data_IF_435488049112
#
_entry.id   IF_435488049112
#
_cell.length_a   1.000
_cell.length_b   1.000
_cell.length_c   1.000
_cell.angle_alpha   90.00
_cell.angle_beta   90.00
_cell.angle_gamma   90.00
#
_symmetry.space_group_name_H-M   'P 1'
#
loop_
_entity.id
_entity.type
_entity.pdbx_description
1 polymer ?
#
# COMPACT_ATOMS: atom_id res chain seq x y z
N UNK A 1 -34.27 -16.14 57.36
CA UNK A 1 -33.70 -14.79 56.59
C UNK A 1 -34.13 -14.99 55.40
N UNK A 2 -35.18 -14.19 54.94
CA UNK A 2 -36.10 -13.10 55.42
C UNK A 2 -34.98 -11.99 55.55
N UNK A 3 -35.55 -10.05 54.81
CA UNK A 3 -36.65 -9.73 55.00
C UNK A 3 -35.84 -8.67 53.99
N UNK A 4 -36.21 -7.54 52.81
CA UNK A 4 -37.69 -7.40 52.05
C UNK A 4 -37.11 -7.05 50.17
N UNK A 5 -38.17 -6.46 50.28
CA UNK A 5 -38.23 -5.68 48.91
C UNK A 5 -39.00 -4.14 49.17
N UNK A 6 -38.60 -3.13 48.57
CA UNK A 6 -39.97 -1.94 47.88
C UNK A 6 -38.96 -0.83 47.47
N UNK A 7 -39.72 0.08 46.42
CA UNK A 7 -40.85 -0.04 45.68
C UNK A 7 -41.11 1.50 44.96
N UNK A 8 -42.48 1.78 44.01
CA UNK A 8 -42.74 2.94 43.32
C UNK A 8 -41.41 3.46 42.12
N UNK A 9 -42.16 4.38 41.12
CA UNK A 9 -42.99 4.69 40.26
C UNK A 9 -43.25 5.90 41.24
N UNK A 10 -44.05 7.12 40.41
CA UNK A 10 -44.22 7.28 38.71
C UNK A 10 -44.55 8.87 38.40
N UNK A 11 -44.10 9.00 37.22
CA UNK A 11 -44.79 10.41 36.04
C UNK A 11 -44.88 11.50 36.99
N UNK A 12 -44.47 12.57 36.03
CA UNK A 12 -45.20 13.79 35.64
C UNK A 12 -44.09 14.47 34.35
N UNK A 13 -45.10 15.09 33.52
CA UNK A 13 -45.54 15.74 32.69
C UNK A 13 -45.09 17.37 32.53
N UNK A 14 -44.25 18.52 32.64
CA UNK A 14 -44.93 19.86 32.18
C UNK A 14 -43.96 20.30 31.28
N UNK A 15 -44.52 20.81 30.32
CA UNK A 15 -43.92 21.95 29.05
C UNK A 15 -43.85 23.59 29.67
N UNK A 16 -42.51 24.61 30.25
CA UNK A 16 -42.60 26.00 30.59
C UNK A 16 -41.49 26.71 29.72
N UNK A 17 -41.94 27.65 28.78
CA UNK A 17 -40.95 28.55 28.13
C UNK A 17 -40.99 29.91 28.70
N UNK A 18 -39.76 30.68 29.14
CA UNK A 18 -40.57 31.92 28.80
C UNK A 18 -39.05 32.66 28.77
N UNK A 19 -39.29 33.66 27.55
CA UNK A 19 -38.09 34.39 27.09
C UNK A 19 -37.32 35.40 28.20
N UNK A 20 -36.12 36.10 27.83
CA UNK A 20 -35.56 37.26 27.19
C UNK A 20 -34.06 37.28 27.17
N UNK A 21 -33.89 37.96 25.48
CA UNK A 21 -32.69 38.74 25.34
C UNK A 21 -32.00 39.79 26.53
N UNK A 22 -30.77 40.01 25.97
CA UNK A 22 -30.22 40.56 24.98
C UNK A 22 -28.41 40.52 24.51
N UNK A 23 -28.27 40.62 23.30
CA UNK A 23 -27.01 40.82 22.99
C UNK A 23 -25.92 40.55 22.64
N UNK A 24 -25.07 40.79 21.74
CA UNK A 24 -25.14 41.23 20.56
C UNK A 24 -24.01 41.99 19.76
N UNK A 25 -23.44 41.45 18.90
CA UNK A 25 -22.17 42.41 17.76
C UNK A 25 -21.59 41.25 17.19
N UNK A 26 -21.61 41.39 15.86
CA UNK A 26 -21.75 42.13 14.75
C UNK A 26 -21.02 42.18 13.43
N UNK A 27 -20.92 41.29 12.51
CA UNK A 27 -20.25 41.62 11.05
C UNK A 27 -19.16 40.77 11.16
N UNK A 28 -19.09 40.33 9.97
CA UNK A 28 -19.52 40.29 8.74
C UNK A 28 -19.45 38.78 8.04
N UNK A 29 -20.04 38.41 7.29
CA UNK A 29 -20.54 38.90 5.68
C UNK A 29 -20.08 38.41 4.67
N UNK A 30 -20.50 36.81 4.20
CA UNK A 30 -19.46 35.92 3.08
C UNK A 30 -21.06 35.78 2.69
N UNK A 31 -20.72 35.82 0.78
CA UNK A 31 -21.77 35.15 0.22
C UNK A 31 -21.60 33.17 -0.10
N UNK A 32 -22.50 33.25 0.40
CA UNK A 32 -22.50 31.26 -0.05
C UNK A 32 -23.27 30.96 -0.83
N UNK A 33 -22.69 30.51 -2.21
CA UNK A 33 -23.50 29.74 -3.51
C UNK A 33 -24.59 28.72 -3.08
N UNK A 34 -25.53 28.35 -3.20
CA UNK A 34 -26.31 27.95 -3.13
C UNK A 34 -26.64 27.30 -4.40
N UNK A 35 -25.96 25.84 -4.91
CA UNK A 35 -25.82 25.50 -6.09
C UNK A 35 -27.41 24.24 -5.86
N UNK A 36 -28.40 24.72 -6.67
CA UNK A 36 -29.45 24.22 -7.25
C UNK A 36 -29.42 22.98 -8.12
N UNK A 37 -28.72 22.04 -8.03
CA UNK A 37 -28.97 20.75 -8.68
C UNK A 37 -30.03 19.99 -8.53
N UNK A 38 -31.03 19.87 -9.84
CA UNK A 38 -32.33 19.57 -9.66
C UNK A 38 -32.08 17.79 -10.45
N UNK A 39 -32.43 16.52 -9.67
CA UNK A 39 -32.57 15.58 -10.19
C UNK A 39 -31.60 14.17 -8.67
N UNK A 40 -32.95 13.47 -8.28
CA UNK A 40 -32.65 12.30 -7.43
C UNK A 40 -32.81 12.17 -6.19
N UNK A 41 -34.08 11.18 -5.89
CA UNK A 41 -34.39 11.72 -4.46
C UNK A 41 -33.88 10.20 -3.46
N UNK A 42 -33.05 10.84 -2.83
CA UNK A 42 -32.33 10.21 -1.41
C UNK A 42 -31.78 10.94 -0.42
N UNK A 43 -32.44 10.83 0.78
CA UNK A 43 -32.66 11.71 2.35
C UNK A 43 -31.37 11.80 2.76
N UNK A 44 -30.14 12.44 2.08
CA UNK A 44 -29.66 13.33 3.39
C UNK A 44 -29.40 15.09 3.45
N UNK A 45 -29.77 15.24 4.43
CA UNK A 45 -29.25 17.22 4.97
C UNK A 45 -28.19 17.90 3.92
N UNK A 46 -28.62 18.93 3.81
CA UNK A 46 -27.84 19.62 3.10
C UNK A 46 -26.30 19.60 3.80
N UNK A 47 -25.33 18.73 3.00
CA UNK A 47 -23.84 18.34 3.37
C UNK A 47 -23.43 19.98 3.66
N UNK A 48 -23.49 21.01 4.67
CA UNK A 48 -22.46 21.82 4.46
C UNK A 48 -21.05 21.39 4.57
N UNK A 49 -20.36 21.92 3.41
CA UNK A 49 -18.82 21.19 3.18
C UNK A 49 -18.69 22.74 4.22
N UNK A 50 -17.77 22.35 4.87
CA UNK A 50 -16.78 23.70 5.96
C UNK A 50 -15.98 24.04 4.73
N UNK A 51 -15.49 25.25 4.51
CA UNK A 51 -14.11 25.59 3.65
C UNK A 51 -13.14 24.86 4.18
N UNK A 52 -12.23 24.41 3.08
CA UNK A 52 -11.15 23.35 3.60
C UNK A 52 -10.30 24.33 4.81
N UNK A 53 -9.79 23.72 5.83
CA UNK A 53 -8.82 24.01 7.28
C UNK A 53 -7.97 25.09 6.86
N UNK A 54 -8.44 26.14 6.94
CA UNK A 54 -6.89 27.04 6.72
C UNK A 54 -5.58 26.67 7.34
N UNK A 55 -4.30 27.30 6.28
CA UNK A 55 -2.88 26.85 6.57
C UNK A 55 -2.87 27.49 8.27
N UNK A 56 -1.93 26.35 8.54
CA UNK A 56 -1.41 27.08 9.87
C UNK A 56 -0.64 28.55 9.80
N UNK A 57 -0.78 29.10 11.02
CA UNK A 57 -0.53 30.81 11.12
C UNK A 57 0.96 31.05 11.19
N UNK A 58 1.90 31.42 10.16
CA UNK A 58 3.16 30.95 10.48
C UNK A 58 4.36 31.01 11.33
N UNK A 59 3.29 32.28 13.13
CA UNK A 59 4.47 32.07 13.62
C UNK A 59 3.52 30.83 14.97
N UNK A 60 3.28 30.11 14.31
CA UNK A 60 2.90 28.80 15.25
C UNK A 60 3.44 27.32 14.57
N UNK A 61 4.04 27.44 13.41
CA UNK A 61 4.86 26.75 12.44
C UNK A 61 6.17 26.51 12.99
N UNK A 62 6.36 25.30 13.18
CA UNK A 62 7.98 25.21 13.47
C UNK A 62 8.74 24.44 12.41
N UNK A 63 8.08 23.20 11.83
CA UNK A 63 8.30 22.01 10.81
C UNK A 63 7.38 22.74 9.35
N UNK A 64 8.28 23.11 8.39
CA UNK A 64 7.37 22.94 7.04
C UNK A 64 8.34 22.04 5.85
N UNK A 65 7.84 20.78 5.74
CA UNK A 65 8.32 20.54 4.20
C UNK A 65 7.37 20.35 3.12
N UNK A 66 7.27 21.04 2.16
CA UNK A 66 7.31 21.08 0.61
C UNK A 66 7.63 20.18 -0.32
N UNK A 67 7.48 18.92 -0.30
CA UNK A 67 8.16 17.73 -0.89
C UNK A 67 7.80 17.22 -2.10
N UNK A 68 8.32 17.32 -3.16
CA UNK A 68 7.85 16.68 -4.20
C UNK A 68 8.23 14.92 -4.21
N UNK A 69 7.06 13.97 -4.25
CA UNK A 69 7.54 12.64 -4.71
C UNK A 69 7.49 12.97 -5.47
N UNK A 70 9.56 12.93 -5.82
CA UNK A 70 10.42 12.08 -7.12
C UNK A 70 9.93 10.35 -6.47
N UNK A 71 9.91 9.67 -7.72
CA UNK A 71 9.83 8.31 -7.97
C UNK A 71 10.71 7.28 -7.51
N UNK A 72 11.03 6.73 -6.75
CA UNK A 72 12.02 5.94 -6.04
C UNK A 72 12.40 4.75 -7.48
N UNK A 73 13.41 4.89 -8.52
CA UNK A 73 12.68 3.52 -9.01
C UNK A 73 12.26 2.31 -9.00
N UNK A 74 11.54 1.63 -9.03
CA UNK A 74 10.85 0.12 -8.43
C UNK A 74 12.03 -0.83 -9.14
N UNK A 75 12.16 -1.86 -8.87
CA UNK A 75 13.19 -3.06 -9.03
C UNK A 75 12.19 -3.99 -9.49
N UNK A 76 11.93 -5.16 -9.62
CA UNK A 76 10.78 -6.47 -9.24
C UNK A 76 11.61 -7.51 -9.56
N UNK A 77 11.13 -8.51 -8.70
CA UNK A 77 11.25 -9.93 -8.58
C UNK A 77 10.14 -10.68 -8.72
N UNK A 78 9.38 -11.56 -9.95
CA UNK A 78 8.74 -12.01 -10.31
C UNK A 78 8.60 -13.63 -9.33
N UNK A 79 8.08 -13.79 -8.89
CA UNK A 79 7.95 -15.47 -7.99
C UNK A 79 6.27 -15.99 -8.91
N UNK A 80 7.02 -16.42 -10.05
CA UNK A 80 5.61 -17.08 -10.82
C UNK A 80 5.49 -18.57 -10.63
N UNK A 81 4.34 -19.24 -10.21
CA UNK A 81 4.03 -19.87 -10.28
C UNK A 81 3.91 -20.86 -11.12
N UNK A 82 4.32 -22.19 -11.25
CA UNK A 82 4.00 -23.87 -11.92
C UNK A 82 3.66 -24.42 -11.44
N UNK A 83 2.42 -24.37 -10.72
CA UNK A 83 1.19 -25.37 -9.91
C UNK A 83 0.65 -26.00 -11.24
N UNK A 84 -0.20 -27.38 -11.55
CA UNK A 84 -0.66 -27.95 -12.61
C UNK A 84 -2.02 -27.05 -12.76
N UNK A 85 -2.95 -26.03 -11.85
CA UNK A 85 -3.46 -25.38 -12.46
C UNK A 85 -3.44 -24.19 -13.72
N UNK A 86 -2.03 -24.00 -13.64
CA UNK A 86 -1.74 -22.88 -14.72
C UNK A 86 -1.99 -23.97 -15.52
N UNK A 87 -1.55 -25.50 -16.05
CA UNK A 87 -2.13 -25.94 -17.34
C UNK A 87 -3.54 -25.91 -17.85
N UNK A 88 -4.25 -25.49 -16.70
CA UNK A 88 -5.85 -24.70 -17.44
C UNK A 88 -5.97 -23.69 -18.61
N UNK A 89 -6.76 -24.64 -19.01
CA UNK A 89 -7.14 -23.53 -20.75
C UNK A 89 -7.79 -22.18 -19.89
N UNK A 90 -7.18 -21.21 -20.27
CA UNK A 90 -7.90 -19.72 -20.00
C UNK A 90 -9.30 -20.00 -20.31
N UNK A 91 -10.60 -19.22 -20.13
CA UNK A 91 -11.86 -18.88 -19.93
C UNK A 91 -12.11 -18.23 -21.89
N UNK A 92 -12.80 -18.96 -22.61
CA UNK A 92 -12.86 -18.01 -23.76
C UNK A 92 -11.24 -18.44 -24.55
N UNK A 93 -10.50 -18.52 -24.48
CA UNK A 93 -8.87 -18.86 -24.92
C UNK A 93 -8.46 -20.26 -25.85
N UNK A 94 -7.68 -20.14 -26.36
CA UNK A 94 -7.35 -21.72 -26.71
C UNK A 94 -5.57 -21.99 -25.96
N UNK A 95 -5.29 -20.98 -25.19
CA UNK A 95 -3.94 -20.66 -24.54
C UNK A 95 -4.08 -21.28 -22.84
N UNK A 96 -2.95 -22.00 -22.11
CA UNK A 96 -3.24 -22.15 -20.65
C UNK A 96 -2.95 -21.21 -19.92
N UNK A 97 -3.31 -20.70 -18.84
CA UNK A 97 -2.88 -19.80 -18.19
C UNK A 97 -1.40 -19.87 -18.43
N UNK A 98 -0.31 -20.61 -17.79
CA UNK A 98 1.00 -21.00 -18.18
C UNK A 98 1.66 -20.56 -19.30
N UNK A 99 0.57 -20.51 -21.00
CA UNK A 99 1.35 -20.04 -21.84
C UNK A 99 1.21 -18.33 -22.16
N UNK A 100 0.01 -18.07 -21.49
CA UNK A 100 -0.48 -16.99 -22.05
C UNK A 100 0.07 -15.77 -20.64
N UNK A 101 0.73 -16.53 -19.28
CA UNK A 101 1.22 -15.30 -18.54
C UNK A 101 3.10 -15.30 -18.77
N UNK A 102 3.69 -16.60 -19.26
CA UNK A 102 4.85 -16.67 -19.83
C UNK A 102 5.21 -16.05 -21.18
N UNK A 103 4.23 -15.85 -22.02
CA UNK A 103 3.95 -14.95 -23.46
C UNK A 103 4.24 -13.61 -23.00
N UNK A 104 3.62 -12.92 -22.03
CA UNK A 104 3.45 -11.41 -21.59
C UNK A 104 4.72 -11.28 -20.95
N UNK A 105 5.31 -11.94 -20.02
CA UNK A 105 6.31 -12.02 -19.47
C UNK A 105 7.62 -11.61 -20.59
N UNK A 106 7.27 -12.34 -21.20
CA UNK A 106 8.46 -12.30 -22.61
C UNK A 106 8.73 -11.43 -22.96
N UNK A 107 7.06 -10.88 -23.40
CA UNK A 107 7.18 -9.68 -24.12
C UNK A 107 7.32 -8.61 -23.98
N UNK A 108 6.86 -8.54 -22.22
CA UNK A 108 7.37 -7.52 -21.32
C UNK A 108 9.03 -7.42 -21.36
N UNK A 109 9.61 -8.71 -20.69
CA UNK A 109 11.01 -8.43 -20.96
C UNK A 109 11.63 -8.01 -22.18
N UNK A 110 10.51 -7.93 -23.57
CA UNK A 110 11.59 -7.13 -24.53
C UNK A 110 10.71 -6.09 -25.12
N UNK A 111 10.22 -5.44 -24.28
CA UNK A 111 9.29 -3.93 -24.43
C UNK A 111 10.26 -2.80 -24.21
N UNK A 112 10.29 -1.78 -25.45
CA UNK A 112 11.32 -0.95 -25.29
C UNK A 112 11.25 0.27 -24.48
N UNK A 113 9.72 0.44 -24.11
CA UNK A 113 9.48 1.24 -22.54
C UNK A 113 9.75 0.59 -21.52
N UNK A 114 10.05 -0.28 -21.19
CA UNK A 114 10.91 -1.31 -19.99
C UNK A 114 12.58 -1.01 -19.66
N UNK A 115 13.31 -0.88 -20.48
CA UNK A 115 14.29 -1.04 -20.24
C UNK A 115 15.01 -0.58 -19.44
N UNK A 116 14.65 0.46 -18.79
CA UNK A 116 14.99 1.09 -17.46
C UNK A 116 14.66 0.14 -16.44
N UNK A 117 13.65 -0.50 -16.39
CA UNK A 117 13.17 -1.33 -15.52
C UNK A 117 14.01 -2.52 -15.02
N UNK A 118 14.44 -2.80 -13.63
CA UNK A 118 15.23 -4.11 -13.47
C UNK A 118 14.02 -5.05 -13.02
N UNK A 119 14.35 -6.66 -13.54
CA UNK A 119 13.49 -7.50 -13.25
C UNK A 119 14.11 -8.67 -13.29
N UNK A 120 13.73 -9.17 -12.40
CA UNK A 120 14.34 -10.96 -12.01
C UNK A 120 12.90 -11.83 -12.12
N UNK A 121 13.37 -13.10 -12.61
CA UNK A 121 12.42 -14.07 -12.49
C UNK A 121 13.21 -15.44 -11.39
N UNK A 122 11.86 -16.11 -10.53
CA UNK A 122 11.60 -17.01 -9.88
C UNK A 122 10.40 -18.01 -9.96
N UNK A 123 10.67 -19.13 -9.85
CA UNK A 123 9.46 -20.42 -9.44
C UNK A 123 8.81 -20.95 -8.46
N UNK A 124 7.89 -21.03 -8.07
CA UNK A 124 7.59 -21.49 -7.19
C UNK A 124 7.93 -23.09 -6.89
N UNK A 125 8.51 -23.32 -7.74
CA UNK A 125 9.35 -24.72 -7.69
C UNK A 125 10.49 -24.27 -8.77
N UNK A 126 11.44 -23.92 -8.34
CA UNK A 126 13.21 -23.41 -9.05
C UNK A 126 13.40 -24.56 -9.44
N UNK A 127 14.83 -24.67 -10.63
CA UNK A 127 15.56 -25.69 -11.21
C UNK A 127 16.23 -26.39 -10.09
N UNK A 128 16.11 -27.94 -9.70
CA UNK A 128 16.47 -28.71 -8.71
C UNK A 128 15.90 -28.68 -7.15
N UNK A 129 14.79 -28.10 -7.15
CA UNK A 129 14.29 -28.19 -5.98
C UNK A 129 13.10 -29.21 -5.95
N UNK A 130 12.61 -29.70 -4.95
CA UNK A 130 11.38 -30.50 -5.01
C UNK A 130 10.04 -29.93 -5.04
N UNK A 131 8.95 -30.66 -5.37
CA UNK A 131 7.71 -30.22 -5.39
C UNK A 131 7.04 -30.08 -4.61
N UNK A 132 7.68 -30.02 -3.53
CA UNK A 132 6.95 -30.50 -1.87
C UNK A 132 7.62 -30.21 -1.10
N UNK A 133 8.86 -29.09 -1.19
CA UNK A 133 10.02 -28.51 -0.66
C UNK A 133 9.30 -27.83 0.36
N UNK A 134 9.89 -27.50 1.80
CA UNK A 134 9.22 -26.35 2.39
C UNK A 134 10.13 -25.57 2.70
N UNK A 135 11.16 -25.27 2.17
CA UNK A 135 12.33 -24.49 2.89
C UNK A 135 12.79 -23.27 2.12
N UNK A 136 12.52 -22.31 2.83
CA UNK A 136 12.74 -21.13 2.17
C UNK A 136 13.93 -20.75 1.37
N UNK A 137 15.23 -20.73 1.94
CA UNK A 137 16.24 -20.81 1.57
C UNK A 137 16.41 -21.95 -0.06
N UNK A 138 15.73 -22.54 -0.65
CA UNK A 138 15.57 -23.38 -1.39
C UNK A 138 15.17 -22.47 -2.74
N UNK A 139 14.64 -21.39 -2.30
CA UNK A 139 13.92 -20.41 -3.12
C UNK A 139 14.55 -19.41 -2.90
N UNK A 140 15.52 -18.65 -2.79
CA UNK A 140 16.37 -17.73 -2.53
C UNK A 140 17.33 -17.02 -3.58
N UNK A 141 17.47 -18.26 -4.64
CA UNK A 141 18.02 -17.88 -6.05
C UNK A 141 17.49 -17.62 -6.70
N UNK A 142 17.43 -16.45 -7.83
CA UNK A 142 16.46 -16.39 -8.59
C UNK A 142 16.77 -17.24 -10.13
N UNK A 143 16.37 -17.71 -11.11
CA UNK A 143 16.35 -18.02 -12.19
C UNK A 143 17.50 -17.28 -13.11
N UNK A 144 16.85 -15.86 -13.13
CA UNK A 144 17.23 -14.52 -13.66
C UNK A 144 17.27 -13.65 -12.65
N UNK A 145 18.56 -13.25 -12.35
CA UNK A 145 18.73 -11.96 -11.30
C UNK A 145 18.11 -11.08 -11.67
N UNK A 146 17.99 -9.96 -11.18
CA UNK A 146 17.17 -9.03 -11.10
C UNK A 146 18.39 -7.73 -11.65
N UNK A 147 17.73 -7.60 -13.08
CA UNK A 147 18.90 -7.02 -13.78
C UNK A 147 18.20 -5.81 -14.64
N UNK A 148 18.63 -4.91 -15.17
CA UNK A 148 17.76 -3.84 -16.83
C UNK A 148 17.76 -4.67 -17.61
N UNK A 149 16.23 -4.44 -18.33
CA UNK A 149 15.87 -5.10 -19.54
C UNK A 149 16.54 -4.34 -20.16
N UNK A 150 17.02 -5.72 -21.19
CA UNK A 150 18.18 -5.13 -22.71
C UNK A 150 17.29 -6.15 -23.75
N UNK A 151 17.85 -5.62 -24.97
CA UNK A 151 17.63 -6.12 -26.57
C UNK A 151 17.52 -7.65 -26.11
N UNK A 152 18.04 -8.40 -25.18
CA UNK A 152 18.52 -9.82 -25.53
C UNK A 152 17.63 -10.61 -24.44
N UNK A 153 17.07 -9.71 -23.46
CA UNK A 153 16.29 -10.21 -22.29
C UNK A 153 14.96 -11.07 -22.76
N UNK A 154 14.31 -10.65 -23.50
CA UNK A 154 13.13 -11.38 -24.23
C UNK A 154 13.33 -13.01 -24.60
N UNK A 155 14.99 -12.97 -24.70
CA UNK A 155 15.64 -14.62 -24.89
C UNK A 155 16.01 -14.83 -23.95
N UNK A 156 16.56 -14.38 -22.78
CA UNK A 156 16.80 -15.59 -22.04
C UNK A 156 15.78 -15.62 -21.34
N UNK A 157 14.46 -14.36 -20.90
CA UNK A 157 13.42 -15.22 -20.29
C UNK A 157 12.45 -16.15 -21.27
N UNK A 158 12.93 -16.24 -22.54
CA UNK A 158 12.24 -17.60 -23.21
C UNK A 158 12.99 -18.60 -22.67
N UNK A 159 14.57 -18.34 -22.87
CA UNK A 159 15.33 -20.05 -22.33
C UNK A 159 14.94 -20.22 -21.23
N UNK A 160 14.89 -19.84 -19.94
CA UNK A 160 14.52 -20.09 -18.66
C UNK A 160 13.18 -20.56 -18.38
N UNK A 161 12.25 -19.61 -19.03
CA UNK A 161 10.68 -20.40 -18.94
C UNK A 161 10.59 -21.85 -19.47
N UNK A 162 11.35 -22.27 -21.25
CA UNK A 162 11.86 -23.18 -21.83
C UNK A 162 12.18 -24.45 -20.96
N UNK A 163 13.10 -24.22 -20.02
CA UNK A 163 13.83 -24.76 -19.32
C UNK A 163 13.13 -25.94 -18.03
N UNK A 164 11.59 -24.62 -17.62
CA UNK A 164 11.01 -25.22 -16.37
C UNK A 164 10.11 -26.39 -16.74
N UNK A 165 10.18 -26.79 -17.66
CA UNK A 165 9.17 -28.12 -18.18
C UNK A 165 7.53 -27.86 -17.79
N UNK A 166 6.33 -28.35 -17.92
CA UNK A 166 5.14 -28.65 -17.53
C UNK A 166 4.88 -28.73 -16.21
N UNK A 167 3.86 -27.68 -15.54
CA UNK A 167 3.84 -27.27 -14.62
C UNK A 167 3.03 -28.68 -13.57
N UNK A 168 4.22 -28.94 -12.10
CA UNK A 168 3.97 -29.67 -11.33
C UNK A 168 2.74 -29.16 -10.28
N UNK A 169 2.25 -30.82 -9.47
CA UNK A 169 1.22 -31.29 -8.97
C UNK A 169 1.33 -30.03 -7.98
N UNK A 170 1.83 -28.99 -7.28
CA UNK A 170 2.09 -28.43 -6.03
C UNK A 170 1.71 -27.05 -5.76
N UNK A 171 1.63 -25.63 -5.28
CA UNK A 171 1.92 -24.41 -4.90
C UNK A 171 1.90 -24.28 -3.68
N UNK A 172 3.66 -24.57 -3.34
CA UNK A 172 3.87 -24.10 -1.73
C UNK A 172 3.94 -22.72 -2.18
N UNK A 173 3.08 -21.84 -1.91
CA UNK A 173 3.32 -20.11 -2.33
C UNK A 173 3.90 -19.71 -1.10
N UNK A 174 3.96 -20.23 0.07
CA UNK A 174 3.96 -19.76 1.45
C UNK A 174 6.26 -19.42 1.26
N UNK A 175 6.56 -20.94 1.29
CA UNK A 175 8.56 -21.14 0.78
C UNK A 175 8.63 -20.01 -0.22
N UNK A 176 8.11 -19.97 -1.31
CA UNK A 176 8.32 -19.33 -2.34
C UNK A 176 7.92 -17.58 -2.32
N UNK A 177 7.23 -17.63 -1.47
CA UNK A 177 6.95 -16.01 -1.04
C UNK A 177 8.11 -15.74 -0.58
N UNK A 178 9.02 -16.02 0.59
CA UNK A 178 9.62 -16.01 1.70
C UNK A 178 11.22 -15.73 0.65
N UNK A 179 11.33 -16.79 -0.18
CA UNK A 179 12.71 -16.81 -0.46
C UNK A 179 12.90 -15.64 -2.29
N UNK A 180 11.71 -15.59 -2.29
CA UNK A 180 11.08 -13.74 -2.81
C UNK A 180 11.80 -12.53 -2.43
N UNK A 181 10.63 -12.46 -1.07
CA UNK A 181 11.50 -11.63 -0.05
C UNK A 181 12.98 -11.48 -0.04
N UNK A 182 13.43 -12.45 0.16
CA UNK A 182 14.97 -12.37 0.88
C UNK A 182 15.66 -11.94 -0.84
N UNK A 183 15.19 -12.64 -1.64
CA UNK A 183 15.72 -11.93 -2.97
C UNK A 183 15.91 -10.77 -3.11
N UNK A 184 14.28 -9.79 -2.81
CA UNK A 184 14.45 -8.94 -2.93
C UNK A 184 14.77 -7.33 -2.11
N UNK A 185 15.28 -8.17 -0.61
CA UNK A 185 16.08 -7.70 0.30
C UNK A 185 17.37 -7.38 0.03
N UNK A 186 17.43 -8.63 -0.42
CA UNK A 186 19.31 -8.16 -0.95
C UNK A 186 19.58 -7.63 -1.96
N UNK A 187 18.41 -7.41 -3.19
CA UNK A 187 18.48 -6.31 -4.22
C UNK A 187 18.53 -5.03 -3.42
N UNK A 188 17.31 -4.88 -2.93
CA UNK A 188 17.18 -3.39 -2.53
C UNK A 188 18.17 -3.04 -1.03
N UNK A 189 19.23 -3.83 -0.63
CA UNK A 189 20.57 -3.60 -0.15
C UNK A 189 21.49 -3.15 -0.84
N UNK A 190 21.83 -4.17 -2.30
CA UNK A 190 22.94 -4.09 -3.46
C UNK A 190 22.66 -2.75 -4.02
N UNK A 191 21.51 -2.38 -4.31
CA UNK A 191 20.96 -0.96 -4.84
C UNK A 191 21.01 0.15 -4.44
N UNK A 192 21.37 1.30 -3.88
CA UNK A 192 20.91 2.32 -2.95
C UNK A 192 20.58 3.13 -3.90
N UNK A 193 19.31 4.14 -3.28
CA UNK A 193 18.39 4.80 -3.87
C UNK A 193 17.34 3.86 -4.94
N UNK A 194 17.50 2.22 -4.71
CA UNK A 194 16.39 1.83 -5.43
C UNK A 194 15.45 0.95 -4.12
N UNK A 195 13.92 0.75 -5.02
CA UNK A 195 13.66 -0.79 -3.84
C UNK A 195 12.99 -1.68 -4.79
N UNK A 196 12.78 -2.75 -4.32
CA UNK A 196 12.47 -4.12 -4.76
C UNK A 196 11.41 -4.49 -4.00
N UNK A 197 9.95 -4.47 -5.11
CA UNK A 197 9.01 -5.34 -4.41
C UNK A 197 8.84 -6.65 -5.29
N UNK A 198 7.87 -7.80 -4.95
CA UNK A 198 8.04 -8.82 -4.92
C UNK A 198 6.82 -9.13 -6.03
N UNK A 199 6.41 -9.65 -7.10
CA UNK A 199 5.13 -9.82 -7.41
C UNK A 199 4.96 -11.35 -7.54
N UNK A 200 3.94 -12.04 -6.97
CA UNK A 200 3.37 -12.93 -6.77
C UNK A 200 2.66 -13.58 -8.05
N UNK A 201 2.93 -14.08 -8.50
CA UNK A 201 2.03 -14.19 -9.85
C UNK A 201 1.29 -15.85 -10.02
N UNK A 202 0.18 -15.67 -9.51
CA UNK A 202 -0.24 -17.23 -9.25
C UNK A 202 -1.96 -17.49 -9.94
N UNK A 203 -2.35 -18.57 -9.99
CA UNK A 203 -4.21 -19.07 -10.61
C UNK A 203 -4.87 -19.38 -9.54
N UNK A 204 -4.14 -20.22 -8.22
CA UNK A 204 -4.13 -20.83 -7.17
C UNK A 204 -3.92 -20.66 -5.61
N UNK A 205 -4.57 -21.44 -4.67
CA UNK A 205 -4.05 -21.01 -3.45
C UNK A 205 -3.15 -22.22 -2.74
N UNK A 206 -2.46 -21.80 -1.59
CA UNK A 206 -1.13 -22.67 -1.74
C UNK A 206 -1.85 -24.26 -1.04
N UNK A 207 -1.31 -25.28 -1.67
CA UNK A 207 -1.43 -26.48 -1.66
C UNK A 207 -0.46 -27.67 -1.09
N UNK A 208 0.16 -26.94 -0.17
CA UNK A 208 1.60 -27.60 0.33
C UNK A 208 2.34 -26.44 0.88
N UNK A 209 2.96 -27.02 2.51
CA UNK A 209 3.85 -26.47 2.81
C UNK A 209 2.48 -24.98 3.72
N UNK A 210 1.22 -25.06 4.22
CA UNK A 210 0.40 -24.29 4.94
C UNK A 210 0.88 -24.51 6.41
N UNK A 211 1.64 -23.73 7.09
CA UNK A 211 2.22 -24.02 8.61
C UNK A 211 1.32 -22.74 8.92
N UNK A 212 1.28 -22.90 10.18
CA UNK A 212 0.75 -21.61 11.43
C UNK A 212 1.18 -20.17 10.89
N UNK A 213 0.90 -19.23 10.12
CA UNK A 213 1.17 -17.90 9.31
C UNK A 213 0.74 -17.65 8.55
N UNK A 214 0.74 -18.64 7.64
CA UNK A 214 0.13 -18.70 6.17
C UNK A 214 0.83 -17.76 5.17
N UNK A 215 0.44 -17.68 3.79
CA UNK A 215 1.17 -16.50 3.03
C UNK A 215 1.12 -14.96 3.45
N UNK A 216 0.09 -14.46 4.83
CA UNK A 216 0.01 -13.03 4.62
C UNK A 216 0.88 -13.38 5.54
N UNK A 217 1.22 -13.89 6.57
CA UNK A 217 2.12 -13.20 7.69
C UNK A 217 3.34 -13.16 7.23
N UNK A 218 3.86 -14.04 5.97
CA UNK A 218 5.29 -13.98 5.48
C UNK A 218 5.15 -12.36 4.92
N UNK A 219 3.65 -12.09 4.05
CA UNK A 219 4.14 -10.76 3.50
C UNK A 219 3.76 -9.62 4.14
N UNK A 220 2.94 -9.60 5.13
CA UNK A 220 2.95 -8.29 6.60
C UNK A 220 4.03 -8.59 7.43
N UNK A 221 5.13 -9.13 7.59
CA UNK A 221 6.31 -9.44 8.18
C UNK A 221 7.38 -8.40 7.15
N UNK A 222 6.95 -8.77 5.94
CA UNK A 222 7.88 -8.34 4.87
C UNK A 222 7.47 -6.72 4.80
N UNK A 223 6.44 -6.39 4.45
CA UNK A 223 5.65 -4.59 4.41
C UNK A 223 5.79 -4.24 5.43
N UNK A 224 5.75 -4.72 6.92
CA UNK A 224 5.95 -3.79 8.40
C UNK A 224 7.30 -4.77 8.86
N UNK A 225 8.28 -4.47 9.14
CA UNK A 225 9.76 -5.31 9.27
C UNK A 225 9.99 -4.76 10.78
N UNK A 226 9.96 -5.34 11.76
CA UNK A 226 10.29 -4.88 13.11
C UNK A 226 11.72 -3.85 13.11
N UNK A 227 11.22 -2.39 13.89
CA UNK A 227 12.56 -1.73 14.04
C UNK A 227 13.48 -2.65 14.78
N UNK A 228 15.08 -2.65 13.96
CA UNK A 228 15.96 -3.22 15.11
C UNK A 228 16.69 -2.40 16.07
N UNK A 229 17.06 -2.59 17.03
CA UNK A 229 17.59 -2.06 18.38
C UNK A 229 19.32 -1.33 17.45
N UNK A 230 19.65 -0.02 17.46
CA UNK A 230 20.55 0.21 16.49
C UNK A 230 20.57 1.30 15.24
N UNK A 231 19.12 0.86 14.68
CA UNK A 231 18.58 2.08 13.78
C UNK A 231 18.68 1.43 12.29
N UNK A 232 19.52 0.69 12.19
CA UNK A 232 19.46 0.06 10.73
C UNK A 232 18.15 -0.74 10.52
N UNK A 233 16.92 -0.48 10.34
CA UNK A 233 16.00 -0.93 9.71
C UNK A 233 15.76 -1.69 8.35
N UNK A 234 15.27 -2.94 8.52
CA UNK A 234 15.22 -4.16 7.50
C UNK A 234 14.27 -3.06 6.03
N UNK A 235 14.93 -3.58 5.02
CA UNK A 235 14.17 -3.32 3.95
C UNK A 235 12.50 -3.57 4.38
N UNK A 236 12.00 -2.63 3.58
CA UNK A 236 10.30 -2.74 3.25
C UNK A 236 10.29 -3.52 2.02
N UNK A 237 9.52 -4.38 2.11
CA UNK A 237 9.61 -5.16 0.80
C UNK A 237 7.86 -5.46 0.79
N UNK A 238 7.17 -4.48 -0.20
CA UNK A 238 5.99 -4.92 -0.91
C UNK A 238 5.33 -5.97 -1.89
N UNK A 239 4.49 -6.62 -1.49
CA UNK A 239 3.97 -7.98 -2.39
C UNK A 239 3.09 -7.78 -3.11
N UNK A 240 3.11 -7.30 -4.66
CA UNK A 240 2.14 -7.56 -5.62
C UNK A 240 1.32 -8.71 -5.59
N UNK A 241 -0.05 -8.71 -6.31
CA UNK A 241 -0.56 -9.79 -6.33
C UNK A 241 -1.07 -10.00 -8.13
N UNK A 242 -0.60 -11.01 -8.68
CA UNK A 242 -1.44 -10.90 -10.02
C UNK A 242 -1.83 -12.47 -9.83
N UNK A 243 -3.24 -12.09 -9.67
CA UNK A 243 -4.31 -13.64 -10.09
C UNK A 243 -4.77 -14.02 -11.35
N UNK A 244 -4.86 -15.04 -11.82
CA UNK A 244 -5.30 -15.49 -13.38
C UNK A 244 -6.62 -16.65 -12.40
N UNK A 245 -7.07 -15.85 -13.35
CA UNK A 245 -8.76 -16.85 -13.51
C UNK A 245 -9.43 -16.09 -12.05
N UNK A 246 -10.55 -16.94 -10.94
CA UNK A 246 -11.33 -16.24 -10.56
C UNK A 246 -11.52 -16.23 -8.96
N UNK A 247 -10.04 -16.52 -8.47
CA UNK A 247 -10.20 -16.83 -7.40
C UNK A 247 -9.41 -15.52 -6.72
N UNK A 248 -10.18 -14.60 -6.66
CA UNK A 248 -9.98 -13.15 -6.36
C UNK A 248 -9.66 -12.77 -4.56
N UNK A 249 -10.58 -13.38 -3.98
CA UNK A 249 -11.11 -12.94 -2.41
C UNK A 249 -9.83 -13.42 -1.51
N UNK A 250 -9.14 -14.02 -1.94
CA UNK A 250 -7.64 -14.55 -1.22
C UNK A 250 -6.75 -13.89 -1.62
N UNK A 251 -6.50 -13.84 -2.97
CA UNK A 251 -5.27 -13.00 -3.65
C UNK A 251 -5.03 -11.42 -2.84
N UNK A 252 -6.37 -10.84 -2.98
CA UNK A 252 -6.90 -9.56 -1.96
C UNK A 252 -6.12 -9.42 -0.99
N UNK A 253 -6.62 -10.35 0.14
CA UNK A 253 -5.75 -10.94 1.35
C UNK A 253 -3.73 -10.66 1.20
N UNK A 254 -3.55 -11.36 0.20
CA UNK A 254 -2.13 -11.53 0.02
C UNK A 254 -1.35 -10.23 -0.24
N UNK A 255 -1.88 -10.07 -0.83
CA UNK A 255 -1.97 -7.85 -1.70
C UNK A 255 -1.94 -7.38 -0.56
N UNK A 256 -3.20 -7.07 0.46
CA UNK A 256 -3.10 -6.60 1.39
C UNK A 256 -2.21 -6.78 2.36
N UNK A 257 -2.12 -7.91 2.75
CA UNK A 257 -1.02 -8.01 3.48
C UNK A 257 0.55 -7.86 3.41
N UNK A 258 0.80 -7.75 1.96
CA UNK A 258 2.15 -7.41 1.04
C UNK A 258 2.31 -6.07 0.94
N UNK A 259 1.20 -5.33 2.04
CA UNK A 259 1.16 -3.57 1.93
C UNK A 259 0.59 -3.27 0.64
N UNK A 260 0.18 -3.60 -0.28
CA UNK A 260 -0.63 -3.42 -1.16
C UNK A 260 -1.98 -3.16 -1.53
N UNK A 261 -2.75 -2.65 -2.66
CA UNK A 261 -4.54 -2.52 -2.25
C UNK A 261 -5.39 -3.85 -2.14
N UNK A 262 -4.79 -4.47 -3.66
CA UNK A 262 -5.70 -5.62 -3.84
C UNK A 262 -4.74 -6.50 -5.18
N UNK A 263 -5.45 -7.54 -5.32
CA UNK A 263 -5.04 -8.45 -6.65
C UNK A 263 -5.71 -7.92 -8.10
N UNK A 264 -3.88 -8.10 -8.58
CA UNK A 264 -4.87 -7.57 -9.90
C UNK A 264 -5.08 -9.03 -10.95
N UNK A 265 -6.36 -8.95 -10.79
CA UNK A 265 -7.17 -10.34 -11.89
C UNK A 265 -6.69 -10.58 -13.14
N UNK A 266 -6.77 -11.44 -13.97
CA UNK A 266 -6.63 -11.49 -15.29
C UNK A 266 -7.87 -12.50 -15.31
N UNK A 267 -8.69 -12.41 -15.47
CA UNK A 267 -9.91 -12.71 -15.52
C UNK A 267 -10.52 -13.62 -17.12
N UNK A 268 -10.53 -12.68 -18.04
CA UNK A 268 -11.13 -12.82 -19.18
C UNK A 268 -10.35 -12.33 -20.65
N UNK A 269 -10.10 -13.05 -21.73
CA UNK A 269 -9.84 -12.13 -23.06
C UNK A 269 -8.08 -11.97 -22.96
N UNK A 270 -7.79 -10.84 -23.41
CA UNK A 270 -6.21 -11.05 -23.72
C UNK A 270 -5.38 -10.80 -22.70
N UNK A 271 -5.50 -12.08 -21.79
CA UNK A 271 -4.22 -12.14 -20.76
C UNK A 271 -2.99 -11.45 -20.95
N UNK A 272 -2.46 -11.52 -21.65
CA UNK A 272 -1.15 -10.82 -21.97
C UNK A 272 -0.91 -9.26 -22.00
N UNK A 273 -1.86 -8.78 -22.27
CA UNK A 273 -1.88 -7.64 -22.42
C UNK A 273 -2.41 -6.67 -20.85
N UNK A 274 -3.20 -7.98 -20.67
CA UNK A 274 -3.63 -7.31 -19.40
C UNK A 274 -2.41 -7.42 -18.35
N UNK A 275 -1.77 -8.94 -18.30
CA UNK A 275 -0.33 -9.01 -17.52
C UNK A 275 0.39 -7.64 -17.89
N UNK A 276 0.74 -7.64 -18.82
CA UNK A 276 1.56 -6.01 -19.60
C UNK A 276 1.56 -5.05 -18.42
N UNK A 277 -0.38 -4.64 -18.66
CA UNK A 277 -1.01 -3.33 -18.00
C UNK A 277 -0.51 -3.62 -16.47
N UNK A 278 -0.67 -4.21 -15.89
CA UNK A 278 -0.38 -4.91 -14.15
C UNK A 278 1.15 -4.75 -14.29
N UNK A 279 2.10 -5.30 -14.92
CA UNK A 279 3.38 -4.75 -15.07
C UNK A 279 4.03 -3.05 -14.49
N UNK A 280 3.51 -2.33 -15.92
CA UNK A 280 3.49 -1.45 -16.18
C UNK A 280 2.58 -0.49 -15.00
N UNK A 281 1.81 -0.63 -14.32
CA UNK A 281 0.75 -0.63 -13.42
C UNK A 281 1.54 0.33 -12.12
N UNK A 282 2.12 -1.15 -11.81
CA UNK A 282 3.30 -1.52 -10.60
C UNK A 282 4.22 -0.42 -10.83
N UNK A 283 4.96 -0.62 -11.63
CA UNK A 283 6.11 -0.22 -12.24
C UNK A 283 5.88 1.98 -12.32
N UNK A 284 4.76 1.90 -12.64
CA UNK A 284 4.25 3.69 -12.37
C UNK A 284 4.05 3.74 -10.84
N UNK A 285 3.57 3.24 -9.74
CA UNK A 285 3.31 3.72 -8.74
C UNK A 285 4.46 3.83 -8.14
N UNK A 286 4.68 5.77 -7.54
CA UNK A 286 6.04 6.00 -6.40
C UNK A 286 5.44 5.15 -5.08
N UNK A 287 6.45 4.06 -4.97
CA UNK A 287 6.36 3.56 -3.57
C UNK A 287 7.00 4.82 -2.58
N UNK A 288 7.38 5.98 -3.20
CA UNK A 288 7.60 7.17 -1.93
C UNK A 288 7.04 7.95 -1.37
N UNK A 289 5.80 6.89 -1.20
CA UNK A 289 4.79 7.70 0.12
C UNK A 289 5.52 7.91 1.34
N UNK A 290 6.92 7.74 1.57
CA UNK A 290 7.58 7.98 2.75
C UNK A 290 8.39 9.24 2.34
N UNK A 291 8.33 10.35 3.77
CA UNK A 291 8.54 11.33 3.30
C UNK A 291 9.58 12.01 4.58
N UNK A 292 10.88 12.50 4.30
CA UNK A 292 11.80 12.94 5.28
C UNK A 292 11.05 13.97 5.92
N UNK A 293 11.23 15.15 7.23
CA UNK A 293 11.43 15.85 7.74
C UNK A 293 12.53 16.71 8.13
N UNK A 294 12.48 18.06 7.91
CA UNK A 294 13.67 18.29 8.32
C UNK A 294 13.58 18.96 9.71
N UNK A 295 15.33 18.58 10.57
CA UNK A 295 15.22 18.80 11.57
C UNK A 295 15.05 19.76 12.29
N UNK A 296 13.87 19.57 13.71
CA UNK A 296 13.39 20.68 14.23
C UNK A 296 14.82 21.74 14.87
N UNK A 297 15.14 22.81 14.71
CA UNK A 297 16.33 23.97 15.03
C UNK A 297 16.67 23.12 16.22
N UNK A 298 15.86 23.99 17.20
CA UNK A 298 16.08 23.06 19.08
C UNK A 298 15.18 22.29 19.75
N UNK A 299 15.31 21.19 19.19
CA UNK A 299 14.16 20.07 19.71
C UNK A 299 14.34 19.60 21.31
N UNK A 300 14.57 20.25 22.02
CA UNK A 300 14.73 20.43 23.49
C UNK A 300 14.23 21.23 24.18
N UNK A 301 13.61 22.01 23.63
CA UNK A 301 12.74 23.47 23.98
C UNK A 301 11.20 23.35 23.05
N UNK A 302 11.13 22.49 22.00
CA UNK A 302 10.09 21.81 21.31
C UNK A 302 9.42 20.89 20.67
N UNK A 303 7.93 20.87 21.17
CA UNK A 303 7.55 19.27 20.54
C UNK A 303 6.97 19.15 19.84
N UNK A 304 6.89 18.81 18.26
CA UNK A 304 6.37 18.60 17.25
C UNK A 304 4.67 18.43 17.93
N UNK A 305 3.68 18.87 18.00
CA UNK A 305 2.20 18.28 17.86
C UNK A 305 1.50 18.00 17.01
N UNK A 306 1.66 16.31 16.86
CA UNK A 306 0.68 15.33 15.62
C UNK A 306 -0.54 15.55 15.56
N UNK A 307 -1.33 16.23 16.66
CA UNK A 307 -2.54 16.23 17.14
C UNK A 307 -2.97 17.60 16.52
N UNK A 308 -2.12 18.47 15.68
CA UNK A 308 -2.18 19.77 15.38
C UNK A 308 -1.17 19.86 13.52
N UNK A 309 -1.34 18.54 13.47
CA UNK A 309 -0.21 18.51 11.97
C UNK A 309 -1.25 18.71 10.89
N UNK A 310 -0.77 19.46 9.84
CA UNK A 310 -1.19 19.48 8.52
C UNK A 310 -0.91 18.97 7.80
N UNK A 311 -1.28 18.45 6.93
CA UNK A 311 -1.26 17.42 6.01
C UNK A 311 -1.81 17.76 4.45
N UNK A 312 -1.34 17.86 3.18
CA UNK A 312 -2.05 18.16 2.04
C UNK A 312 -1.24 17.21 0.98
N UNK A 313 -1.57 16.70 -0.06
CA UNK A 313 -1.29 16.54 -1.26
C UNK A 313 -1.91 17.44 -2.01
N UNK A 314 -1.32 17.96 -3.40
CA UNK A 314 -1.48 17.98 -4.65
C UNK A 314 -1.66 17.22 -5.68
N UNK A 315 -2.56 16.84 -6.70
CA UNK A 315 -2.28 16.22 -7.34
C UNK A 315 -1.73 17.02 -9.00
N UNK A 316 -1.49 16.77 -9.63
CA UNK A 316 -0.76 16.92 -10.82
C UNK A 316 -1.35 18.01 -11.16
N UNK A 317 -3.20 17.84 -11.49
CA UNK A 317 -4.14 18.49 -11.69
C UNK A 317 -5.22 18.67 -10.90
N UNK A 318 -5.14 18.57 -9.65
CA UNK A 318 -6.45 18.50 -8.52
C UNK A 318 -6.00 19.67 -7.49
N UNK A 319 -7.33 19.97 -6.90
CA UNK A 319 -7.44 20.50 -5.51
C UNK A 319 -7.11 20.26 -4.57
N UNK A 320 -5.89 20.83 -3.47
CA UNK A 320 -5.66 20.05 -2.36
C UNK A 320 -6.34 19.15 -1.49
N UNK A 321 -6.03 18.23 -1.23
CA UNK A 321 -6.76 17.54 -0.28
C UNK A 321 -6.16 17.11 1.06
N UNK A 322 -6.99 16.98 2.05
CA UNK A 322 -6.25 17.32 3.80
C UNK A 322 -5.93 15.12 3.95
N UNK A 323 -4.86 15.13 4.14
CA UNK A 323 -5.09 13.94 4.48
C UNK A 323 -4.87 13.89 6.00
N UNK A 324 -5.30 12.86 7.07
CA UNK A 324 -6.13 12.65 8.20
C UNK A 324 -4.88 12.32 9.29
N UNK A 325 -4.47 12.26 9.80
CA UNK A 325 -3.30 11.20 10.79
C UNK A 325 -4.07 10.48 11.74
N UNK A 326 -3.14 9.36 11.48
CA UNK A 326 -3.15 7.64 12.17
C UNK A 326 -2.19 7.49 13.14
N UNK A 327 -2.68 6.94 14.21
CA UNK A 327 -1.01 6.63 15.61
C UNK A 327 0.13 5.74 14.78
N UNK A 328 -0.18 5.11 13.91
CA UNK A 328 0.46 3.63 13.07
C UNK A 328 -0.23 3.53 12.06
N UNK A 329 0.72 2.46 11.60
CA UNK A 329 0.42 1.30 10.24
C UNK A 329 -0.97 0.91 10.77
N UNK A 330 -1.17 0.52 11.72
CA UNK A 330 -2.83 -0.58 12.15
C UNK A 330 -3.89 0.72 11.91
N UNK A 331 -3.95 2.03 11.83
CA UNK A 331 -5.00 2.54 11.88
C UNK A 331 -5.66 3.35 10.29
N UNK A 332 -4.50 2.76 9.20
CA UNK A 332 -4.38 2.86 7.86
C UNK A 332 -5.61 1.75 7.47
N UNK A 333 -5.63 0.46 8.28
CA UNK A 333 -6.49 -0.84 7.74
C UNK A 333 -7.65 -0.39 8.62
N UNK A 334 -8.10 0.50 9.76
CA UNK A 334 -9.37 0.55 10.21
C UNK A 334 -10.54 1.55 9.99
N UNK A 335 -10.10 2.25 8.67
CA UNK A 335 -10.78 3.43 8.08
C UNK A 335 -10.81 3.14 6.76
N UNK A 336 -10.75 4.20 5.67
CA UNK A 336 -11.23 4.60 4.76
C UNK A 336 -10.13 4.68 3.80
N UNK A 337 -8.74 3.59 4.24
CA UNK A 337 -7.50 3.50 3.74
C UNK A 337 -6.97 5.07 3.37
N UNK A 338 -7.52 6.16 3.72
CA UNK A 338 -6.45 7.50 3.07
C UNK A 338 -6.27 7.58 5.22
N UNK A 339 -4.95 8.55 4.87
CA UNK A 339 -4.34 9.37 5.96
C UNK A 339 -2.77 8.87 6.13
N UNK A 340 -2.19 9.45 7.22
CA UNK A 340 -0.61 9.20 7.40
C UNK A 340 -0.27 9.11 8.76
N UNK A 341 0.79 8.41 8.65
CA UNK A 341 1.68 8.24 10.41
C UNK A 341 2.95 8.82 10.72
N UNK A 342 3.69 8.52 11.36
CA UNK A 342 5.01 8.73 11.61
C UNK A 342 5.82 7.28 11.71
N UNK A 343 6.75 6.84 11.61
CA UNK A 343 7.87 5.78 11.71
C UNK A 343 7.93 5.26 12.95
N UNK A 344 7.68 6.12 13.73
CA UNK A 344 7.85 5.85 15.13
C UNK A 344 7.23 7.12 16.22
N UNK A 345 6.69 6.64 17.00
CA UNK A 345 6.05 7.58 17.88
C UNK A 345 6.77 8.43 18.76
N UNK A 346 8.14 8.23 19.03
CA UNK A 346 9.21 9.06 19.33
C UNK A 346 10.08 9.47 18.53
N UNK A 347 10.24 9.23 17.30
CA UNK A 347 10.89 9.88 16.26
C UNK A 347 10.26 10.30 14.57
N UNK A 348 10.17 11.56 14.71
CA UNK A 348 9.42 12.20 13.36
C UNK A 348 9.99 12.81 11.99
N UNK A 349 10.94 11.96 12.85
CA UNK A 349 12.03 12.74 10.96
C UNK A 349 11.70 12.11 9.57
N UNK A 350 10.60 11.01 9.88
CA UNK A 350 10.30 10.05 8.53
C UNK A 350 8.43 10.25 8.66
N UNK A 351 7.92 10.13 7.58
CA UNK A 351 6.19 10.30 7.50
C UNK A 351 6.11 8.94 6.40
N UNK A 352 4.46 8.33 6.45
CA UNK A 352 4.17 7.20 5.45
C UNK A 352 2.98 7.93 5.57
N UNK A 353 1.80 7.40 4.38
CA UNK A 353 1.13 7.73 3.76
C UNK A 353 0.34 6.74 3.79
N UNK A 354 -0.65 6.45 4.17
CA UNK A 354 -1.67 5.10 3.90
C UNK A 354 -1.79 5.19 2.57
N UNK A 355 -2.50 3.57 2.10
CA UNK A 355 -2.38 3.42 0.53
C UNK A 355 -2.80 4.17 -0.30
N UNK A 356 -4.23 4.81 0.17
CA UNK A 356 -5.06 5.65 -0.56
C UNK A 356 -4.82 6.95 -0.64
N UNK A 357 -4.00 7.97 0.20
CA UNK A 357 -3.60 9.15 0.16
C UNK A 357 -2.55 8.31 -0.34
N UNK A 358 -1.53 7.72 -0.64
CA UNK A 358 -0.51 7.27 -1.90
C UNK A 358 -0.62 7.83 -3.04
N UNK A 359 -1.70 6.47 -2.95
CA UNK A 359 -2.24 6.56 -4.38
C UNK A 359 -2.67 7.60 -5.13
N UNK A 360 -3.41 8.37 -4.26
CA UNK A 360 -4.03 9.70 -5.06
C UNK A 360 -3.00 10.73 -5.06
N UNK A 361 -2.08 10.72 -3.97
CA UNK A 361 -0.41 11.69 -4.42
C UNK A 361 -0.20 11.81 -5.91
N UNK A 362 -0.19 10.65 -6.67
CA UNK A 362 0.44 10.75 -7.97
C UNK A 362 1.40 11.25 -8.90
N UNK A 363 2.71 11.28 -8.07
CA UNK A 363 3.81 12.19 -8.45
C UNK A 363 3.38 13.81 -8.06
N UNK A 364 2.39 13.74 -7.89
CA UNK A 364 1.81 15.45 -7.11
C UNK A 364 2.85 15.86 -6.03
N UNK A 365 2.37 17.46 -5.53
CA UNK A 365 3.17 17.92 -4.77
C UNK A 365 2.66 17.33 -3.40
N UNK A 366 3.53 17.29 -2.48
CA UNK A 366 3.18 17.22 -0.78
C UNK A 366 3.26 18.07 0.13
N UNK A 367 2.66 18.60 0.74
CA UNK A 367 2.78 20.02 1.74
C UNK A 367 2.67 19.39 3.40
N UNK A 368 3.61 19.46 4.08
CA UNK A 368 3.56 19.01 5.46
C UNK A 368 3.81 20.05 6.17
N UNK A 369 2.67 20.41 7.18
CA UNK A 369 3.45 21.73 8.47
C UNK A 369 2.92 20.91 9.11
N UNK A 370 3.59 21.73 10.42
CA UNK A 370 3.86 21.41 11.97
C UNK A 370 3.60 22.34 12.64
N UNK A 371 2.55 22.51 13.68
CA UNK A 371 2.83 23.35 15.00
C UNK A 371 3.98 22.52 15.99
N UNK A 372 4.21 23.45 16.72
CA UNK A 372 4.85 23.16 18.06
C UNK A 372 4.72 23.88 19.05
N UNK A 373 4.00 22.68 20.22
CA UNK A 373 4.47 23.35 21.36
C UNK A 373 5.53 23.78 22.24
N UNK A 374 5.82 25.31 22.63
CA UNK A 374 7.39 25.19 23.30
C UNK A 374 6.78 24.38 24.83
N UNK A 375 8.04 24.00 25.02
CA UNK A 375 8.52 23.00 26.25
C UNK A 375 8.54 24.20 27.03
N UNK A 376 7.71 24.73 28.00
CA UNK A 376 7.86 25.86 29.14
C UNK A 376 8.57 24.90 30.35
N UNK A 377 10.08 24.83 30.04
CA UNK A 377 10.52 24.62 31.46
C UNK A 377 10.21 25.21 32.72
N UNK A 378 9.30 24.60 33.49
CA UNK A 378 9.11 25.22 34.95
C UNK A 378 10.40 24.63 35.84
N UNK A 379 11.13 25.52 36.23
CA UNK A 379 11.95 25.38 37.52
C UNK A 379 11.20 25.82 38.47
#
# INVERSE_FOLDING_TARGET
MALSACSSEDDDNLIKGTTSSTGGSGGAGGTGAILTGTGGSGNTGPVILGPPADPIPEELRCVEAAERAEPVPLDLIIMLDRSSSMQEMLEGSTETKWDAVTAAIIAFAGDLEARDLHIGLNFFTPIGVDVDDCNPADYETPEIDIAPLTADSAAQFSSVIASMSPPLSLTPTGPALAGAIEIAKRNTLATPGRETAVILATDGLPSKCDSPGGVEDIARAAANPPSVDGGTREPIIHTYVIGVGDIRSNMDNFAEAGGTIAATMIEEGNVGAQFIAALKNITAQPLSCSFNLPEVENPEDQRIDVGSAFVQYAPVNGDRIDVPPRAGPSDCFTGDGTGWYFVSPDDHSKLILCGESCNALNAGDLNIQFECENITTIQ
#
